data_IF_506822125339
#
_entry.id   IF_506822125339
#
_cell.length_a   1.000
_cell.length_b   1.000
_cell.length_c   1.000
_cell.angle_alpha   90.00
_cell.angle_beta   90.00
_cell.angle_gamma   90.00
#
_symmetry.space_group_name_H-M   'P 1'
#
loop_
_entity.id
_entity.type
_entity.pdbx_description
1 polymer ?
#
# COMPACT_ATOMS: atom_id res chain seq x y z
N UNK A 1 -7.84 6.41 -9.88
CA UNK A 1 -7.71 4.91 -9.37
C UNK A 1 -6.20 5.08 -9.66
N UNK A 2 -5.63 4.75 -8.63
CA UNK A 2 -4.26 4.96 -8.58
C UNK A 2 -3.14 4.20 -9.57
N UNK A 3 -4.03 2.67 -8.89
CA UNK A 3 -3.02 1.47 -9.58
C UNK A 3 -3.05 1.52 -11.30
N UNK A 4 -4.40 2.09 -11.65
CA UNK A 4 -4.01 1.82 -13.47
C UNK A 4 -2.76 2.75 -14.07
N UNK A 5 -2.01 3.44 -13.63
CA UNK A 5 -0.95 3.53 -14.07
C UNK A 5 0.16 3.03 -14.34
N UNK A 6 -0.18 1.59 -14.02
CA UNK A 6 0.77 0.00 -13.83
C UNK A 6 0.65 0.49 -15.92
N UNK A 7 -0.21 0.82 -16.55
CA UNK A 7 -0.57 -0.08 -18.24
C UNK A 7 -0.25 1.17 -18.86
N UNK A 8 0.43 2.17 -18.42
CA UNK A 8 1.32 3.36 -19.06
C UNK A 8 2.35 3.35 -19.34
N UNK A 9 2.76 2.81 -20.75
CA UNK A 9 4.08 3.08 -21.60
C UNK A 9 4.85 3.76 -20.97
N UNK A 10 5.07 5.02 -20.19
CA UNK A 10 6.22 6.04 -19.95
C UNK A 10 6.07 6.27 -18.43
N UNK A 11 5.31 5.16 -17.48
CA UNK A 11 5.66 5.36 -16.14
C UNK A 11 6.89 4.15 -15.63
N UNK A 12 7.45 4.54 -14.70
CA UNK A 12 7.85 3.31 -14.07
C UNK A 12 7.34 3.15 -13.03
N UNK A 13 6.55 1.88 -12.57
CA UNK A 13 6.50 1.62 -11.32
C UNK A 13 6.65 0.81 -10.22
N UNK A 14 6.46 1.52 -8.79
CA UNK A 14 7.75 0.93 -7.54
C UNK A 14 6.26 0.77 -6.63
N UNK A 15 6.15 -0.26 -6.01
CA UNK A 15 5.46 -0.12 -4.52
C UNK A 15 6.66 0.05 -3.47
N UNK A 16 6.11 -0.21 -2.31
CA UNK A 16 6.59 0.15 -0.89
C UNK A 16 6.60 -0.96 0.14
N UNK A 17 6.99 -1.46 0.90
CA UNK A 17 7.18 -2.53 1.16
C UNK A 17 6.16 -3.36 2.38
N UNK A 18 4.97 -2.04 2.88
CA UNK A 18 4.85 -2.50 4.35
C UNK A 18 3.19 -3.52 3.80
N UNK A 19 2.65 -3.22 2.48
CA UNK A 19 1.74 -3.96 1.84
C UNK A 19 2.15 -5.62 0.80
N UNK A 20 3.44 -5.35 1.01
CA UNK A 20 3.91 -7.20 0.64
C UNK A 20 4.38 -7.88 1.50
N UNK A 21 3.85 -9.44 1.17
CA UNK A 21 2.74 -9.65 0.47
C UNK A 21 1.44 -9.35 1.40
N UNK A 22 0.54 -9.24 0.83
CA UNK A 22 -0.60 -9.57 1.19
C UNK A 22 -1.06 -10.58 1.99
N UNK A 23 -1.33 -9.97 3.92
CA UNK A 23 -1.75 -11.14 4.55
C UNK A 23 -2.70 -10.55 5.34
N UNK A 24 -3.22 -11.90 6.41
CA UNK A 24 -4.38 -11.69 6.79
C UNK A 24 -4.35 -10.26 7.90
N UNK A 25 -3.14 -9.72 8.38
CA UNK A 25 -3.38 -8.62 9.37
C UNK A 25 -2.90 -7.27 8.16
N UNK A 26 -3.05 -7.18 7.43
CA UNK A 26 -1.86 -6.10 6.12
C UNK A 26 -3.29 -5.28 6.50
N UNK A 27 -4.80 -5.40 5.90
CA UNK A 27 -5.37 -4.46 6.35
C UNK A 27 -5.69 -3.23 7.37
N UNK A 28 -5.54 -4.32 8.67
CA UNK A 28 -6.05 -3.93 10.05
C UNK A 28 -4.75 -2.95 10.68
N UNK A 29 -3.04 -3.19 10.05
CA UNK A 29 -2.72 -2.60 10.73
C UNK A 29 -2.46 -1.56 9.70
N UNK A 30 -2.52 -1.46 8.69
CA UNK A 30 -2.70 -0.10 7.43
C UNK A 30 -3.43 0.97 7.77
N UNK A 31 -4.75 0.18 8.44
CA UNK A 31 -5.85 1.17 8.55
C UNK A 31 -5.39 2.09 9.58
N UNK A 32 -5.29 1.10 10.84
CA UNK A 32 -4.79 1.99 11.80
C UNK A 32 -3.82 2.77 11.84
N UNK A 33 -2.32 2.66 11.10
CA UNK A 33 -1.43 3.21 10.55
C UNK A 33 -1.95 4.30 10.39
N UNK A 34 -2.41 4.62 9.25
CA UNK A 34 -2.94 5.44 7.97
C UNK A 34 -3.78 6.63 9.29
N UNK A 35 -4.53 6.34 10.04
CA UNK A 35 -5.43 6.92 11.26
C UNK A 35 -4.50 7.57 11.94
N UNK A 36 -3.71 6.76 12.75
CA UNK A 36 -2.58 7.66 13.53
C UNK A 36 -1.89 8.46 12.81
N UNK A 37 -1.09 8.33 11.67
CA UNK A 37 -0.39 9.22 10.78
C UNK A 37 -0.95 10.65 10.35
N UNK A 38 -2.27 10.62 9.87
CA UNK A 38 -3.05 11.62 9.71
C UNK A 38 -3.86 12.42 10.84
N UNK A 39 -3.69 11.66 11.85
CA UNK A 39 -4.54 12.31 12.88
C UNK A 39 -6.03 12.44 12.82
N UNK A 40 -6.49 10.97 12.48
CA UNK A 40 -7.78 11.15 12.35
C UNK A 40 -8.91 10.65 13.12
N UNK A 41 -10.02 10.76 13.29
CA UNK A 41 -10.58 9.96 14.17
C UNK A 41 -11.91 9.22 13.64
N UNK A 42 -12.00 8.35 14.37
CA UNK A 42 -12.64 7.00 13.67
C UNK A 42 -13.98 6.85 14.27
N UNK A 43 -14.58 8.02 14.96
CA UNK A 43 -16.08 8.40 15.46
C UNK A 43 -16.11 9.75 14.61
N UNK A 44 -15.47 10.24 13.37
CA UNK A 44 -15.84 11.07 12.58
C UNK A 44 -16.35 10.15 11.34
N UNK A 45 -16.96 10.35 10.57
CA UNK A 45 -17.79 9.41 9.36
C UNK A 45 -17.08 9.59 8.39
N UNK A 46 -16.86 11.20 8.25
CA UNK A 46 -16.09 11.87 7.28
C UNK A 46 -14.22 10.63 7.32
N UNK A 47 -13.65 11.10 8.10
CA UNK A 47 -12.31 10.86 8.62
C UNK A 47 -11.91 8.85 8.05
N UNK A 48 -13.47 8.17 8.93
CA UNK A 48 -13.33 7.00 8.64
C UNK A 48 -13.63 6.69 7.03
N UNK A 49 -14.13 7.27 6.23
CA UNK A 49 -14.27 6.85 5.41
C UNK A 49 -13.58 7.56 4.16
N UNK A 50 -12.32 8.64 4.12
CA UNK A 50 -11.11 8.15 3.82
C UNK A 50 -10.35 7.50 4.26
N UNK A 51 -10.21 7.08 5.34
CA UNK A 51 -9.11 6.04 5.47
C UNK A 51 -9.47 4.89 4.70
N UNK A 52 -10.61 4.62 4.94
CA UNK A 52 -11.04 3.30 4.42
C UNK A 52 -11.53 3.69 2.87
N UNK A 53 -11.76 4.76 1.91
CA UNK A 53 -11.45 4.80 0.54
C UNK A 53 -9.85 4.45 0.35
N UNK A 54 -8.86 4.28 0.56
CA UNK A 54 -7.25 5.02 0.99
C UNK A 54 -6.92 3.17 1.18
N UNK A 55 -7.36 2.70 1.77
CA UNK A 55 -6.87 1.23 2.26
C UNK A 55 -7.64 0.23 2.18
N UNK A 56 -7.31 -0.37 0.20
CA UNK A 56 -8.02 -1.13 -0.21
C UNK A 56 -7.93 -2.67 0.00
N UNK A 57 -8.08 -3.88 0.51
CA UNK A 57 -8.25 -5.08 -0.02
C UNK A 57 -7.69 -5.76 -1.31
N UNK A 58 -8.63 -5.14 -1.99
CA UNK A 58 -9.11 -5.06 -3.64
C UNK A 58 -7.65 -4.96 -4.13
N UNK A 59 -7.21 -3.50 -3.84
CA UNK A 59 -5.46 -2.91 -4.80
C UNK A 59 -4.48 -4.06 -4.32
N UNK A 60 -4.56 -3.87 -2.85
CA UNK A 60 -3.28 -4.48 -2.20
C UNK A 60 -3.20 -6.29 -2.53
N UNK A 61 -3.92 -6.88 -2.60
CA UNK A 61 -4.21 -7.97 -3.26
C UNK A 61 -3.81 -7.93 -5.10
N UNK A 62 -4.29 -7.05 -5.52
CA UNK A 62 -3.87 -7.08 -7.23
C UNK A 62 -1.85 -6.60 -7.17
N UNK A 63 -1.69 -5.98 -6.48
CA UNK A 63 -0.29 -5.25 -6.19
C UNK A 63 0.60 -6.77 -6.10
N UNK A 64 0.01 -7.82 -5.55
CA UNK A 64 0.99 -9.32 -5.50
C UNK A 64 1.06 -9.64 -6.88
N UNK A 65 -0.33 -9.92 -7.64
CA UNK A 65 -0.31 -10.47 -8.86
C UNK A 65 0.48 -9.30 -9.75
N UNK A 66 0.08 -8.27 -10.20
CA UNK A 66 1.04 -7.54 -10.44
C UNK A 66 2.41 -7.21 -10.70
N UNK A 67 3.24 -7.58 -9.47
CA UNK A 67 4.52 -7.80 -9.55
C UNK A 67 5.07 -9.12 -10.06
N UNK A 68 4.04 -10.14 -9.43
CA UNK A 68 4.37 -11.65 -10.52
C UNK A 68 4.02 -11.72 -11.96
N UNK A 69 3.58 -10.61 -12.50
CA UNK A 69 3.34 -10.55 -13.96
C UNK A 69 4.58 -9.59 -14.31
N UNK A 70 5.54 -8.69 -13.39
CA UNK A 70 6.27 -8.07 -13.79
C UNK A 70 5.72 -6.81 -14.48
N UNK A 71 4.49 -6.85 -14.29
CA UNK A 71 3.67 -5.22 -14.25
C UNK A 71 4.46 -3.94 -13.64
N UNK A 72 4.58 -4.61 -12.12
CA UNK A 72 5.17 -3.30 -11.27
C UNK A 72 6.79 -3.33 -11.54
N UNK A 73 7.86 -3.02 -11.41
CA UNK A 73 9.28 -3.36 -11.90
C UNK A 73 10.33 -2.60 -10.57
N UNK A 74 9.37 -2.22 -9.42
CA UNK A 74 10.51 -2.08 -8.54
C UNK A 74 10.17 -2.12 -7.08
N UNK A 75 10.61 -2.68 -5.90
CA UNK A 75 10.33 -2.52 -4.51
C UNK A 75 10.98 -1.59 -3.80
N UNK A 76 10.75 -0.77 -3.09
CA UNK A 76 11.41 0.07 -2.14
C UNK A 76 10.97 -0.13 -0.76
N UNK A 77 11.54 0.66 0.30
CA UNK A 77 11.25 0.71 1.47
C UNK A 77 10.25 1.98 1.88
N UNK A 78 10.26 3.19 1.52
CA UNK A 78 9.42 4.24 1.91
C UNK A 78 9.81 4.36 3.89
N UNK A 79 11.16 4.23 4.00
CA UNK A 79 11.13 4.44 5.28
C UNK A 79 11.20 5.15 6.38
N UNK A 80 10.52 5.00 7.60
CA UNK A 80 9.95 5.67 8.61
C UNK A 80 8.83 6.36 7.88
N UNK A 81 8.40 6.11 6.78
CA UNK A 81 7.00 7.09 6.25
C UNK A 81 6.37 6.42 5.64
N UNK A 82 5.27 5.19 6.07
CA UNK A 82 4.69 4.10 6.06
C UNK A 82 5.91 3.03 5.17
N UNK A 83 6.50 2.36 5.48
CA UNK A 83 7.80 2.01 5.36
C UNK A 83 9.10 1.29 6.15
N UNK A 84 9.30 0.25 5.66
CA UNK A 84 10.46 -0.70 6.83
C UNK A 84 11.88 -0.57 5.94
N UNK A 85 12.96 0.12 5.91
CA UNK A 85 14.15 0.21 5.55
C UNK A 85 15.09 -1.44 5.30
N UNK A 86 14.80 -1.61 6.47
CA UNK A 86 15.51 -3.01 6.69
C UNK A 86 14.60 -4.47 5.87
N UNK A 87 13.66 -4.05 5.15
CA UNK A 87 12.36 -5.27 5.15
C UNK A 87 12.42 -5.61 3.29
N UNK A 88 13.02 -4.34 2.35
CA UNK A 88 12.88 -4.49 1.03
C UNK A 88 12.98 -5.79 0.44
N UNK A 89 15.18 -6.28 0.56
CA UNK A 89 15.06 -7.87 -0.05
C UNK A 89 14.49 -8.82 1.04
N UNK A 90 13.73 -8.71 2.18
CA UNK A 90 13.13 -10.29 2.62
C UNK A 90 11.43 -10.20 2.03
N UNK A 91 10.65 -8.78 1.67
CA UNK A 91 9.87 -8.54 1.19
C UNK A 91 9.25 -9.10 -0.31
N UNK A 92 10.69 -9.37 -0.71
CA UNK A 92 10.78 -9.34 -2.81
C UNK A 92 10.64 -11.08 -2.40
#
# INVERSE_FOLDING_TARGET
>A
DIISVVSEPYVLPSSTNPTRPHTVNTIEEHLDMLMVCHHLNPAVPEDLAFAESRIRPSTIAAEDILHDLGAISIISSDSQAMGRIGEVVLRT
#
